data_IF_375751091812
#
_entry.id   IF_375751091812
#
_cell.length_a   1.000
_cell.length_b   1.000
_cell.length_c   1.000
_cell.angle_alpha   90.00
_cell.angle_beta   90.00
_cell.angle_gamma   90.00
#
_symmetry.space_group_name_H-M   'P 1'
#
loop_
_entity.id
_entity.type
_entity.pdbx_description
1 polymer ?
#
# COMPACT_ATOMS: atom_id res chain seq x y z
N UNK A 1 -17.23 21.42 -24.89
CA UNK A 1 -16.42 20.01 -25.10
C UNK A 1 -15.11 19.63 -24.50
N UNK A 2 -14.85 19.14 -23.48
CA UNK A 2 -14.75 17.75 -23.30
C UNK A 2 -13.75 17.54 -21.78
N UNK A 3 -14.67 17.04 -20.64
CA UNK A 3 -13.30 16.94 -19.51
C UNK A 3 -14.44 15.47 -19.36
N UNK A 4 -15.74 15.21 -19.58
CA UNK A 4 -16.59 14.28 -19.51
C UNK A 4 -16.22 12.48 -19.71
N UNK A 5 -15.17 12.67 -20.69
CA UNK A 5 -15.21 11.55 -21.48
C UNK A 5 -13.88 10.78 -21.13
N UNK A 6 -12.82 11.27 -20.46
CA UNK A 6 -11.99 10.60 -19.62
C UNK A 6 -11.97 9.91 -18.60
N UNK A 7 -12.93 9.60 -18.37
CA UNK A 7 -13.48 8.45 -17.12
C UNK A 7 -14.92 7.77 -18.04
N UNK A 8 -14.99 7.37 -18.73
CA UNK A 8 -16.18 6.47 -19.63
C UNK A 8 -15.62 5.37 -20.49
N UNK A 9 -16.19 4.30 -21.13
CA UNK A 9 -15.34 3.47 -22.33
C UNK A 9 -13.79 4.07 -22.70
N UNK A 10 -14.06 5.38 -23.12
CA UNK A 10 -12.44 5.31 -23.86
C UNK A 10 -10.96 5.38 -22.80
N UNK A 11 -11.53 5.03 -21.51
CA UNK A 11 -9.98 4.59 -20.74
C UNK A 11 -9.95 3.13 -20.70
N UNK A 12 -11.21 1.76 -21.14
CA UNK A 12 -11.25 0.46 -21.37
C UNK A 12 -11.11 0.61 -22.51
N UNK A 13 -11.39 1.19 -23.53
CA UNK A 13 -10.98 1.31 -24.79
C UNK A 13 -9.70 1.30 -25.29
N UNK A 14 -9.04 2.36 -24.79
CA UNK A 14 -7.23 2.76 -24.72
C UNK A 14 -6.36 1.59 -23.68
N UNK A 15 -7.03 0.92 -23.05
CA UNK A 15 -6.48 -0.21 -21.77
C UNK A 15 -6.70 -1.37 -22.83
N UNK A 16 -7.61 -1.66 -23.56
CA UNK A 16 -7.92 -2.83 -24.56
C UNK A 16 -6.89 -3.04 -25.74
N UNK A 17 -6.97 -1.59 -26.38
CA UNK A 17 -5.88 -1.07 -27.37
C UNK A 17 -4.23 -1.54 -27.37
N UNK A 18 -3.67 -1.10 -25.69
CA UNK A 18 -2.36 -1.05 -25.59
C UNK A 18 -2.34 -3.06 -24.99
N UNK A 19 -3.26 -3.80 -24.47
CA UNK A 19 -3.71 -5.02 -24.29
C UNK A 19 -4.02 -6.18 -25.29
N UNK A 20 -3.60 -5.73 -26.66
CA UNK A 20 -3.35 -6.59 -27.47
C UNK A 20 -2.12 -6.93 -28.70
N UNK A 21 -2.56 -8.74 -28.90
CA UNK A 21 -1.10 -9.07 -29.31
C UNK A 21 -0.83 -8.62 -30.47
N UNK A 22 0.16 -8.20 -31.14
CA UNK A 22 0.29 -7.71 -32.49
C UNK A 22 0.70 -9.05 -33.91
N UNK A 23 0.05 -9.95 -32.82
CA UNK A 23 0.52 -11.43 -33.89
C UNK A 23 -0.50 -12.14 -34.13
N UNK A 24 -1.64 -11.55 -32.80
CA UNK A 24 -3.09 -12.58 -33.07
C UNK A 24 -4.20 -11.70 -33.48
N UNK A 25 -3.99 -10.55 -32.80
CA UNK A 25 -5.03 -9.45 -32.53
C UNK A 25 -5.93 -9.36 -31.08
N UNK A 26 -6.06 -9.79 -30.93
CA UNK A 26 -6.28 -10.86 -29.28
C UNK A 26 -5.66 -10.04 -28.27
N UNK A 27 -6.44 -10.11 -26.78
CA UNK A 27 -5.65 -9.65 -25.90
C UNK A 27 -4.20 -10.65 -25.54
N UNK A 28 -3.49 -10.57 -24.71
CA UNK A 28 -2.33 -10.99 -24.28
C UNK A 28 -2.48 -12.37 -23.58
N UNK A 29 -2.39 -13.49 -24.44
CA UNK A 29 -2.13 -14.39 -23.27
C UNK A 29 -0.76 -14.79 -23.09
N UNK A 30 0.07 -15.38 -22.15
CA UNK A 30 0.70 -15.32 -21.50
C UNK A 30 2.07 -14.76 -22.65
N UNK A 31 1.69 -13.08 -21.84
CA UNK A 31 3.14 -12.51 -23.10
C UNK A 31 4.52 -12.22 -22.53
N UNK A 32 5.31 -12.38 -23.73
CA UNK A 32 6.81 -12.07 -23.56
C UNK A 32 7.34 -11.12 -23.97
N UNK A 33 8.15 -10.67 -23.69
CA UNK A 33 9.25 -9.47 -23.61
C UNK A 33 10.22 -10.10 -24.46
N UNK A 34 10.49 -9.18 -25.58
CA UNK A 34 11.75 -9.60 -26.47
C UNK A 34 12.98 -8.13 -25.61
N UNK A 35 14.09 -8.34 -25.77
CA UNK A 35 14.91 -7.40 -25.63
C UNK A 35 14.95 -6.18 -26.44
N UNK A 36 14.12 -5.66 -27.34
CA UNK A 36 13.51 -4.60 -28.40
C UNK A 36 12.54 -4.28 -27.49
N UNK A 37 12.18 -4.68 -26.49
CA UNK A 37 10.58 -3.91 -25.67
C UNK A 37 9.44 -4.92 -26.50
N UNK A 38 9.42 -5.16 -26.98
CA UNK A 38 8.40 -5.79 -27.94
C UNK A 38 8.08 -7.03 -27.03
N UNK A 39 6.41 -7.21 -26.89
CA UNK A 39 6.00 -7.82 -26.25
C UNK A 39 4.64 -8.75 -27.49
N UNK A 40 4.74 -10.26 -27.29
CA UNK A 40 3.59 -11.08 -27.85
C UNK A 40 3.13 -11.82 -27.22
N UNK A 41 1.65 -12.98 -27.55
CA UNK A 41 2.03 -14.01 -26.94
C UNK A 41 3.04 -15.36 -26.63
N UNK A 42 3.49 -15.96 -25.89
CA UNK A 42 4.34 -16.66 -26.29
C UNK A 42 3.53 -17.98 -27.27
N UNK A 43 2.69 -18.40 -27.05
CA UNK A 43 2.27 -18.96 -28.16
C UNK A 43 2.54 -18.53 -29.89
N UNK A 44 2.36 -17.29 -29.48
CA UNK A 44 1.70 -16.48 -30.76
C UNK A 44 3.64 -16.72 -31.49
N UNK A 45 4.56 -15.80 -29.98
CA UNK A 45 6.08 -16.36 -30.50
C UNK A 45 6.22 -17.48 -31.51
N UNK A 46 6.08 -18.65 -30.40
CA UNK A 46 6.55 -20.02 -30.37
C UNK A 46 6.00 -20.30 -32.40
N UNK A 47 4.75 -19.65 -32.41
CA UNK A 47 4.46 -20.67 -33.75
C UNK A 47 5.38 -19.73 -34.96
N UNK A 48 5.80 -18.81 -34.94
CA UNK A 48 6.41 -17.68 -35.65
C UNK A 48 7.88 -17.95 -35.94
N UNK A 49 8.57 -18.33 -34.79
CA UNK A 49 9.72 -19.19 -34.63
C UNK A 49 10.43 -20.47 -34.86
N UNK A 50 8.84 -21.28 -34.80
CA UNK A 50 8.92 -22.89 -35.19
C UNK A 50 9.48 -23.22 -34.02
N UNK A 51 9.70 -24.77 -34.44
CA UNK A 51 10.62 -25.08 -33.51
C UNK A 51 12.29 -25.54 -33.47
N UNK A 52 12.64 -25.59 -32.71
CA UNK A 52 14.05 -25.38 -32.95
C UNK A 52 14.43 -26.63 -33.58
N UNK A 53 15.62 -26.78 -34.44
CA UNK A 53 16.06 -27.98 -35.07
C UNK A 53 16.71 -28.91 -33.83
N UNK A 54 16.30 -30.33 -33.82
CA UNK A 54 16.85 -31.09 -33.02
C UNK A 54 18.36 -31.45 -32.89
N UNK A 55 18.66 -30.90 -33.76
CA UNK A 55 20.95 -31.22 -34.00
C UNK A 55 21.33 -30.36 -35.29
N UNK A 56 22.00 -29.68 -34.97
CA UNK A 56 22.75 -28.33 -35.56
C UNK A 56 23.26 -27.52 -34.92
N UNK A 57 24.45 -26.77 -35.44
CA UNK A 57 24.77 -25.79 -35.02
C UNK A 57 24.64 -24.46 -34.90
N UNK A 58 23.90 -24.32 -36.13
CA UNK A 58 23.40 -22.79 -36.26
C UNK A 58 21.70 -22.66 -36.31
N UNK A 59 20.86 -22.28 -35.23
CA UNK A 59 19.82 -21.80 -35.28
C UNK A 59 19.74 -20.56 -35.57
N UNK A 60 19.26 -20.32 -36.85
CA UNK A 60 18.62 -19.47 -37.48
C UNK A 60 18.57 -18.12 -36.25
N UNK A 61 19.03 -16.88 -36.53
CA UNK A 61 18.74 -15.90 -35.34
C UNK A 61 16.81 -15.52 -35.29
N UNK A 62 16.83 -15.48 -34.14
CA UNK A 62 15.52 -15.53 -34.18
C UNK A 62 15.10 -13.79 -34.22
N UNK A 63 14.07 -13.08 -34.92
CA UNK A 63 14.56 -11.95 -35.22
C UNK A 63 12.80 -11.28 -34.57
N UNK A 64 12.72 -10.65 -34.16
CA UNK A 64 11.60 -9.72 -33.55
C UNK A 64 10.29 -9.39 -34.88
N UNK A 65 9.36 -10.09 -34.45
CA UNK A 65 8.45 -9.77 -35.53
C UNK A 65 7.69 -8.35 -36.27
N UNK A 66 7.79 -7.87 -35.17
CA UNK A 66 7.50 -6.25 -35.48
C UNK A 66 8.81 -4.81 -35.83
N UNK A 67 10.05 -5.22 -35.37
CA UNK A 67 11.30 -4.68 -35.63
C UNK A 67 12.24 -5.00 -36.30
N UNK A 68 12.00 -6.60 -36.73
CA UNK A 68 13.13 -6.89 -37.09
C UNK A 68 14.29 -7.46 -36.47
N UNK A 69 14.38 -6.38 -35.63
CA UNK A 69 15.68 -6.64 -34.41
C UNK A 69 16.07 -8.40 -33.62
N UNK A 70 17.46 -8.21 -34.08
CA UNK A 70 17.89 -10.08 -33.46
C UNK A 70 17.46 -10.10 -32.10
N UNK A 71 16.78 -10.94 -31.90
CA UNK A 71 16.20 -11.64 -30.54
C UNK A 71 16.44 -12.63 -29.70
N UNK A 72 17.53 -13.02 -29.34
CA UNK A 72 17.54 -14.60 -29.00
C UNK A 72 16.67 -14.99 -28.23
N UNK A 73 16.41 -16.33 -28.44
CA UNK A 73 15.14 -17.16 -27.62
C UNK A 73 15.59 -17.24 -26.15
N UNK A 74 16.54 -17.20 -25.52
CA UNK A 74 17.14 -17.28 -24.60
C UNK A 74 16.80 -15.80 -23.60
N UNK A 75 16.87 -14.56 -23.91
CA UNK A 75 16.75 -13.36 -23.92
C UNK A 75 15.50 -13.20 -23.71
N UNK A 76 14.38 -13.76 -24.10
CA UNK A 76 12.84 -13.80 -23.94
C UNK A 76 12.63 -13.80 -22.20
N UNK A 77 11.81 -12.53 -21.92
CA UNK A 77 11.64 -12.73 -20.41
C UNK A 77 9.73 -12.59 -20.59
N UNK A 78 9.65 -13.19 -19.52
CA UNK A 78 7.45 -12.81 -19.30
C UNK A 78 7.36 -11.55 -18.77
N UNK A 79 6.45 -10.88 -19.37
CA UNK A 79 5.85 -9.64 -19.36
C UNK A 79 4.77 -9.77 -17.98
N UNK A 80 4.99 -9.64 -17.15
CA UNK A 80 4.33 -10.08 -16.30
C UNK A 80 3.44 -8.35 -15.91
N UNK A 81 3.62 -7.31 -15.88
CA UNK A 81 2.95 -6.26 -16.20
C UNK A 81 2.21 -6.23 -17.22
N UNK A 82 2.57 -6.89 -18.03
CA UNK A 82 1.07 -6.40 -19.19
C UNK A 82 0.11 -7.65 -18.96
N UNK A 83 0.54 -8.93 -18.55
CA UNK A 83 -0.51 -9.84 -18.28
C UNK A 83 -1.64 -9.28 -17.06
N UNK A 84 -0.93 -8.81 -16.36
CA UNK A 84 -1.94 -8.11 -15.21
C UNK A 84 -2.23 -6.71 -15.95
N UNK A 85 -2.42 -6.18 -16.56
CA UNK A 85 -3.18 -5.15 -17.53
C UNK A 85 -4.31 -5.69 -18.67
N UNK A 86 -3.51 -6.88 -18.96
CA UNK A 86 -5.04 -7.66 -19.60
C UNK A 86 -6.00 -8.05 -18.82
N UNK A 87 -5.58 -8.50 -17.60
CA UNK A 87 -6.45 -8.96 -16.54
C UNK A 87 -7.26 -7.82 -16.26
N UNK A 88 -6.76 -7.03 -16.15
CA UNK A 88 -7.75 -6.01 -15.17
C UNK A 88 -8.43 -5.33 -15.75
N UNK A 89 -8.26 -4.87 -17.83
CA UNK A 89 -9.06 -4.46 -18.67
C UNK A 89 -9.96 -5.69 -18.89
N UNK A 90 -10.06 -7.04 -18.51
CA UNK A 90 -11.30 -7.92 -18.94
C UNK A 90 -11.95 -7.87 -17.92
N UNK A 91 -11.55 -7.93 -16.58
CA UNK A 91 -12.38 -7.82 -15.26
C UNK A 91 -13.18 -6.14 -15.44
N UNK A 92 -12.61 -5.01 -15.87
CA UNK A 92 -13.42 -3.86 -15.89
C UNK A 92 -14.34 -4.11 -16.99
N UNK A 93 -13.76 -4.65 -18.32
CA UNK A 93 -15.21 -4.89 -19.15
C UNK A 93 -16.53 -5.80 -19.18
N UNK A 94 -16.02 -6.65 -18.06
CA UNK A 94 -17.29 -7.84 -17.71
C UNK A 94 -17.85 -7.18 -16.42
N UNK A 95 -17.59 -6.56 -15.81
CA UNK A 95 -18.12 -5.47 -14.66
C UNK A 95 -18.92 -4.18 -15.78
N UNK A 96 -18.73 -4.11 -16.70
CA UNK A 96 -18.96 -3.47 -17.93
C UNK A 96 -20.65 -3.30 -18.36
N UNK A 97 -20.30 -4.68 -18.97
CA UNK A 97 -21.44 -5.56 -19.39
C UNK A 97 -22.26 -6.05 -18.79
N UNK A 98 -22.24 -6.21 -17.25
CA UNK A 98 -23.54 -6.60 -16.28
C UNK A 98 -24.92 -5.57 -16.56
N UNK A 99 -25.72 -6.24 -16.98
CA UNK A 99 -26.89 -4.88 -17.01
C UNK A 99 -28.00 -5.53 -15.97
N UNK A 100 -27.89 -4.66 -14.57
CA UNK A 100 -28.54 -4.49 -13.68
C UNK A 100 -28.31 -3.26 -13.01
N UNK A 101 -27.77 -1.85 -13.35
CA UNK A 101 -26.96 -1.12 -12.57
C UNK A 101 -28.54 0.44 -12.76
N UNK A 102 -29.95 -0.12 -12.57
CA UNK A 102 -30.77 0.81 -12.50
C UNK A 102 -31.31 0.48 -11.06
N UNK A 103 -31.65 1.97 -10.67
CA UNK A 103 -33.09 2.42 -10.27
C UNK A 103 -33.11 2.15 -8.02
N UNK A 104 -32.61 2.07 -7.45
CA UNK A 104 -32.89 1.63 -5.93
C UNK A 104 -34.12 2.99 -5.77
N UNK A 105 -35.44 2.76 -5.60
CA UNK A 105 -35.94 3.76 -5.77
C UNK A 105 -35.88 4.70 -3.80
N UNK A 106 -35.69 6.25 -4.14
CA UNK A 106 -35.88 6.88 -2.77
C UNK A 106 -37.52 6.98 -2.31
N UNK A 107 -37.28 6.17 -0.61
CA UNK A 107 -38.70 6.47 -0.13
C UNK A 107 -38.98 8.02 0.19
N UNK A 108 -39.67 8.75 -0.32
CA UNK A 108 -39.89 9.66 -0.07
C UNK A 108 -40.22 10.30 1.84
N UNK A 109 -39.58 11.54 2.55
CA UNK A 109 -39.84 11.85 3.42
C UNK A 109 -39.69 13.35 3.24
N UNK A 110 -40.68 13.90 3.52
CA UNK A 110 -41.22 15.81 2.95
C UNK A 110 -39.64 16.95 3.01
N UNK A 111 -39.80 17.99 1.75
CA UNK A 111 -39.35 18.76 2.03
C UNK A 111 -40.08 19.86 2.50
N UNK A 112 -39.07 20.41 3.43
CA UNK A 112 -39.90 21.96 3.61
C UNK A 112 -39.19 22.70 2.73
N UNK A 113 -39.74 23.45 1.95
CA UNK A 113 -38.93 24.86 1.72
C UNK A 113 -38.97 25.79 2.54
N UNK A 114 -38.23 26.40 2.66
CA UNK A 114 -37.76 28.11 2.69
C UNK A 114 -37.08 28.69 3.29
N UNK A 115 -35.55 29.62 2.21
CA UNK A 115 -35.14 30.64 2.91
C UNK A 115 -33.25 30.27 2.62
N UNK A 116 -33.49 31.25 1.28
CA UNK A 116 -32.45 31.97 0.92
C UNK A 116 -32.20 33.23 1.61
N UNK A 117 -30.38 32.89 2.01
CA UNK A 117 -30.19 34.02 2.59
C UNK A 117 -28.50 33.45 2.71
N UNK A 118 -27.66 33.60 0.97
CA UNK A 118 -26.29 34.00 1.52
C UNK A 118 -26.34 35.26 2.06
N UNK A 119 -24.60 35.62 2.53
CA UNK A 119 -23.36 34.74 2.69
C UNK A 119 -22.90 35.44 4.11
N UNK A 120 -22.50 33.98 4.63
CA UNK A 120 -21.03 34.38 5.48
C UNK A 120 -20.59 33.13 6.45
N UNK A 121 -19.35 32.47 5.72
CA UNK A 121 -18.55 32.16 7.06
C UNK A 121 -18.98 30.61 7.39
N UNK A 122 -18.02 29.86 6.58
CA UNK A 122 -17.78 28.74 8.20
C UNK A 122 -17.87 27.70 8.02
N UNK A 123 -17.12 26.56 7.87
CA UNK A 123 -16.98 25.17 8.71
C UNK A 123 -17.46 23.71 8.13
N UNK A 124 -16.75 23.70 6.92
CA UNK A 124 -16.68 22.30 5.87
C UNK A 124 -16.92 21.12 7.27
N UNK A 125 -17.42 20.59 8.01
CA UNK A 125 -17.40 19.50 8.74
C UNK A 125 -17.10 18.17 7.87
N UNK A 126 -16.28 17.91 7.85
CA UNK A 126 -15.44 16.57 7.18
C UNK A 126 -16.34 14.96 8.00
N UNK A 127 -17.37 14.80 7.38
CA UNK A 127 -17.89 13.96 7.97
C UNK A 127 -16.99 12.15 8.10
N UNK A 128 -16.07 11.70 8.33
CA UNK A 128 -15.09 10.63 8.35
C UNK A 128 -15.80 9.39 8.66
N UNK A 129 -16.09 8.22 7.89
CA UNK A 129 -17.27 7.01 7.88
C UNK A 129 -15.62 5.86 8.29
N UNK A 130 -15.79 5.15 9.68
CA UNK A 130 -15.60 3.82 9.98
C UNK A 130 -16.49 2.91 9.19
N UNK A 131 -15.62 1.90 8.35
CA UNK A 131 -15.85 0.92 7.72
C UNK A 131 -15.64 -0.13 8.76
N UNK A 132 -16.85 -1.20 8.83
CA UNK A 132 -17.13 -2.28 9.73
C UNK A 132 -16.38 -3.70 8.86
N UNK A 133 -15.36 -4.23 9.61
CA UNK A 133 -14.78 -4.80 9.19
C UNK A 133 -15.39 -6.43 8.72
N UNK A 134 -15.51 -7.38 7.83
CA UNK A 134 -16.86 -8.31 7.73
C UNK A 134 -16.09 -9.13 9.01
N UNK A 135 -17.33 -9.72 9.39
CA UNK A 135 -16.97 -10.58 10.71
C UNK A 135 -16.77 -12.00 10.52
N UNK A 136 -15.59 -12.68 11.21
CA UNK A 136 -15.68 -14.25 10.91
C UNK A 136 -16.77 -14.79 11.03
N UNK A 137 -16.55 -15.70 9.40
CA UNK A 137 -18.00 -16.25 9.63
C UNK A 137 -17.77 -18.00 9.72
N UNK A 138 -18.19 -18.21 11.03
CA UNK A 138 -18.16 -19.66 11.66
C UNK A 138 -18.93 -20.30 11.34
N UNK A 139 -18.40 -21.20 10.03
CA UNK A 139 -18.94 -22.33 9.77
C UNK A 139 -18.29 -23.51 9.25
N UNK A 140 -17.81 -24.75 9.59
CA UNK A 140 -17.02 -25.31 8.67
C UNK A 140 -18.40 -26.10 7.57
N UNK A 141 -17.64 -26.07 5.97
CA UNK A 141 -17.56 -26.32 5.18
C UNK A 141 -16.59 -26.43 4.03
N UNK A 142 -15.95 -27.55 4.11
CA UNK A 142 -14.65 -27.94 3.26
C UNK A 142 -14.80 -27.67 1.74
N UNK A 143 -14.26 -26.81 0.98
CA UNK A 143 -14.11 -26.32 0.02
C UNK A 143 -12.38 -26.18 -0.32
N UNK A 144 -11.68 -27.10 -1.15
CA UNK A 144 -10.30 -26.70 -1.13
C UNK A 144 -9.99 -26.22 -1.74
N UNK A 145 -9.30 -24.52 -1.53
CA UNK A 145 -8.68 -23.47 -1.65
C UNK A 145 -7.39 -23.69 -2.26
N UNK A 146 -7.03 -23.86 -3.84
CA UNK A 146 -5.62 -24.24 -3.97
C UNK A 146 -4.89 -23.35 -3.59
N UNK A 147 -3.79 -24.15 -2.53
CA UNK A 147 -2.96 -22.99 -2.77
C UNK A 147 -1.75 -22.63 -3.99
N UNK A 148 -1.48 -21.38 -4.02
CA UNK A 148 -0.78 -20.44 -4.95
C UNK A 148 -1.22 -19.12 -4.76
N UNK A 149 -1.53 -18.71 -3.61
CA UNK A 149 -1.66 -17.20 -3.69
C UNK A 149 0.43 -16.48 -3.62
N UNK A 150 1.39 -16.80 -4.08
CA UNK A 150 2.62 -15.74 -4.31
C UNK A 150 2.30 -14.95 -5.47
N UNK A 151 1.53 -14.59 -6.54
CA UNK A 151 1.64 -13.96 -7.52
C UNK A 151 0.90 -12.35 -6.63
N UNK A 152 0.15 -12.49 -5.40
CA UNK A 152 -0.65 -11.51 -4.99
C UNK A 152 0.32 -10.30 -4.39
N UNK A 153 1.43 -11.66 -3.65
CA UNK A 153 2.55 -10.95 -2.65
C UNK A 153 3.30 -9.97 -3.89
N UNK A 154 3.61 -10.53 -4.59
CA UNK A 154 4.60 -10.36 -5.57
C UNK A 154 4.04 -9.34 -6.54
N UNK A 155 2.84 -8.58 -6.32
CA UNK A 155 2.02 -7.89 -7.15
C UNK A 155 1.94 -6.53 -6.61
N UNK A 156 2.01 -6.62 -5.07
CA UNK A 156 2.30 -5.74 -4.26
C UNK A 156 3.31 -4.88 -3.76
N UNK A 157 4.57 -5.73 -4.05
CA UNK A 157 5.86 -5.45 -3.98
C UNK A 157 6.41 -4.34 -5.20
N UNK A 158 5.34 -4.09 -6.09
CA UNK A 158 6.33 -3.32 -7.12
C UNK A 158 6.53 -1.87 -7.34
N UNK A 159 6.16 -0.92 -6.10
CA UNK A 159 6.46 0.08 -5.93
C UNK A 159 7.18 0.68 -4.54
N UNK A 160 7.53 -0.54 -4.39
CA UNK A 160 8.59 -0.34 -2.99
C UNK A 160 10.23 -0.38 -3.59
N UNK A 161 10.39 1.18 -4.06
CA UNK A 161 11.72 1.73 -4.19
C UNK A 161 12.73 1.94 -2.72
N UNK A 162 13.47 1.22 -3.27
CA UNK A 162 14.04 0.79 -1.61
C UNK A 162 13.94 1.75 -0.45
N UNK A 163 13.04 2.02 0.61
CA UNK A 163 12.19 2.71 0.98
C UNK A 163 13.61 3.18 2.82
N UNK A 164 14.03 4.24 2.51
CA UNK A 164 14.53 4.39 3.85
C UNK A 164 14.14 5.23 4.54
N UNK A 165 14.51 5.49 6.14
CA UNK A 165 14.62 6.37 6.94
C UNK A 165 15.25 7.70 7.16
N UNK A 166 14.46 8.84 7.50
CA UNK A 166 15.64 10.21 7.32
C UNK A 166 16.00 10.70 8.61
N UNK A 167 17.38 10.09 8.66
CA UNK A 167 17.95 10.77 10.36
C UNK A 167 17.70 12.18 10.47
N UNK A 168 17.78 13.06 9.43
CA UNK A 168 17.48 14.23 9.53
C UNK A 168 15.75 14.81 10.39
N UNK A 169 15.35 13.83 10.01
CA UNK A 169 13.39 14.18 10.95
C UNK A 169 13.35 13.48 12.38
N UNK A 170 14.47 11.97 12.41
CA UNK A 170 14.30 11.47 13.57
C UNK A 170 14.45 12.44 14.80
N UNK A 171 13.52 11.87 15.79
CA UNK A 171 13.82 12.63 17.28
C UNK A 171 14.89 11.89 17.98
N UNK A 172 15.45 13.16 18.55
CA UNK A 172 17.03 13.31 19.43
C UNK A 172 17.47 11.84 19.80
N UNK A 173 16.35 11.22 20.46
CA UNK A 173 16.44 9.87 21.51
C UNK A 173 16.23 8.59 20.32
N UNK A 174 16.26 9.24 19.16
CA UNK A 174 16.00 7.80 18.32
C UNK A 174 17.53 7.49 17.58
N UNK A 175 17.67 5.68 17.16
CA UNK A 175 19.14 5.63 16.42
C UNK A 175 18.36 5.23 15.24
N UNK A 176 18.60 5.88 14.32
CA UNK A 176 18.15 5.27 12.51
C UNK A 176 19.69 3.92 12.22
N UNK A 177 19.52 2.80 11.91
CA UNK A 177 20.01 2.31 11.65
C UNK A 177 21.38 2.35 10.38
N UNK A 178 22.01 1.96 9.96
CA UNK A 178 23.08 2.52 9.63
C UNK A 178 22.48 2.25 7.49
N UNK A 179 22.03 0.97 6.86
CA UNK A 179 20.91 0.85 6.29
C UNK A 179 20.03 1.35 6.23
N UNK A 180 19.87 2.32 7.05
CA UNK A 180 18.66 3.29 7.21
C UNK A 180 16.93 2.74 7.06
N UNK A 181 17.19 1.46 7.33
CA UNK A 181 15.58 0.71 7.37
C UNK A 181 15.03 0.27 9.02
N UNK A 182 16.05 0.70 9.97
CA UNK A 182 15.43 0.48 11.39
C UNK A 182 15.76 1.50 12.20
N UNK A 183 14.64 1.70 13.12
CA UNK A 183 14.74 2.60 14.40
C UNK A 183 14.60 2.32 15.67
N UNK A 184 15.32 2.27 16.72
CA UNK A 184 15.19 1.92 18.01
C UNK A 184 15.39 2.97 19.03
N UNK A 185 14.58 3.16 19.90
CA UNK A 185 15.56 3.86 20.96
C UNK A 185 16.67 4.41 21.68
N UNK A 186 17.56 5.13 22.07
CA UNK A 186 18.63 5.54 21.78
C UNK A 186 18.99 5.03 23.37
N UNK A 187 19.80 4.15 23.87
CA UNK A 187 20.61 3.56 25.41
C UNK A 187 20.83 4.86 25.98
N UNK A 188 20.69 5.07 27.53
CA UNK A 188 21.20 6.28 28.43
C UNK A 188 22.38 6.49 28.12
N UNK A 189 22.45 7.63 28.41
CA UNK A 189 23.97 8.54 27.92
C UNK A 189 24.25 8.19 26.46
N UNK A 190 23.87 8.25 25.46
CA UNK A 190 23.95 8.49 23.80
C UNK A 190 23.51 9.72 23.68
N UNK A 191 24.50 10.47 22.82
CA UNK A 191 25.04 11.86 22.47
C UNK A 191 24.19 11.82 22.14
N UNK A 192 22.93 13.29 21.84
CA UNK A 192 21.88 13.83 21.09
C UNK A 192 22.83 14.35 19.68
N UNK A 193 21.93 14.07 18.85
CA UNK A 193 22.20 14.80 17.66
C UNK A 193 22.09 16.27 17.84
N UNK A 194 22.31 16.99 17.14
CA UNK A 194 21.79 19.02 17.15
C UNK A 194 20.77 18.72 16.47
N UNK A 195 19.48 19.76 17.05
CA UNK A 195 18.13 19.73 16.94
C UNK A 195 17.80 20.72 15.30
N UNK A 196 16.68 20.72 15.00
CA UNK A 196 16.56 20.96 14.20
C UNK A 196 15.28 21.54 13.54
N UNK A 197 14.98 22.42 12.66
CA UNK A 197 13.31 22.76 12.14
C UNK A 197 12.71 21.08 11.69
N UNK A 198 13.13 20.16 10.44
CA UNK A 198 12.61 19.00 10.39
C UNK A 198 12.76 18.09 11.53
N UNK A 199 13.00 18.22 12.37
CA UNK A 199 12.84 16.91 13.71
C UNK A 199 12.17 17.07 14.68
N UNK A 200 11.43 15.82 14.63
CA UNK A 200 10.51 16.03 16.18
C UNK A 200 11.66 16.38 17.14
N UNK A 201 10.37 17.11 18.37
CA UNK A 201 11.03 17.42 19.39
C UNK A 201 10.43 16.57 20.94
N UNK A 202 9.54 16.45 20.95
CA UNK A 202 8.34 15.73 21.49
C UNK A 202 8.19 14.17 21.30
N UNK A 203 7.87 14.20 20.23
CA UNK A 203 7.14 12.83 19.41
C UNK A 203 8.35 12.02 19.17
N UNK A 204 9.10 10.79 19.83
CA UNK A 204 9.62 9.95 19.53
C UNK A 204 9.63 8.96 17.66
N UNK A 205 9.32 10.18 16.91
CA UNK A 205 9.28 9.76 15.63
C UNK A 205 10.41 9.45 14.40
N UNK A 206 10.37 9.68 13.29
CA UNK A 206 11.35 9.46 12.51
C UNK A 206 10.12 8.87 10.83
N UNK A 207 10.49 10.12 9.77
CA UNK A 207 9.13 9.34 8.81
C UNK A 207 10.36 9.11 7.57
N UNK A 208 9.95 8.38 6.66
CA UNK A 208 10.65 7.82 5.74
C UNK A 208 10.99 8.96 4.95
N UNK A 209 12.36 8.64 4.02
CA UNK A 209 13.36 9.24 3.56
C UNK A 209 12.65 10.21 1.68
N UNK A 210 11.61 9.12 1.48
CA UNK A 210 10.57 9.14 0.35
C UNK A 210 9.56 9.69 0.58
N UNK A 211 8.96 10.46 0.06
CA UNK A 211 7.57 10.80 -0.03
C UNK A 211 6.78 11.15 -1.27
N UNK A 212 5.58 10.52 -1.07
CA UNK A 212 4.76 10.07 -2.25
C UNK A 212 3.65 11.53 -2.17
N UNK A 213 3.08 12.05 -3.94
CA UNK A 213 2.49 12.45 -3.91
C UNK A 213 1.37 12.81 -4.88
N UNK A 214 1.23 11.10 -5.43
CA UNK A 214 0.71 10.41 -6.15
C UNK A 214 0.62 9.06 -6.41
N UNK A 215 -0.71 8.32 -7.13
CA UNK A 215 -0.10 6.98 -7.04
C UNK A 215 -0.79 5.93 -6.08
N UNK A 216 -0.49 4.30 -5.98
CA UNK A 216 -0.29 3.28 -5.23
C UNK A 216 0.70 2.99 -4.61
N UNK A 217 0.79 3.25 -3.64
CA UNK A 217 2.52 2.60 -2.51
C UNK A 217 1.99 1.91 -1.27
N UNK A 218 2.91 0.86 -1.04
CA UNK A 218 2.74 0.12 -0.25
C UNK A 218 4.72 0.23 0.55
N UNK A 219 4.07 -0.38 1.72
CA UNK A 219 5.54 -1.07 2.71
C UNK A 219 5.25 -1.83 3.86
N UNK A 220 5.75 -2.65 4.34
CA UNK A 220 6.09 -3.38 5.34
C UNK A 220 6.85 -2.60 6.40
N UNK A 221 6.19 -2.99 7.67
CA UNK A 221 7.03 -2.79 8.88
C UNK A 221 6.64 -3.97 9.88
N UNK A 222 7.94 -4.31 10.74
CA UNK A 222 8.17 -5.51 11.48
C UNK A 222 8.25 -4.97 12.39
N UNK A 223 7.37 -5.22 13.50
CA UNK A 223 7.66 -4.66 14.67
C UNK A 223 7.80 -6.24 15.84
N UNK A 224 8.53 -5.88 16.74
CA UNK A 224 8.96 -6.66 17.94
C UNK A 224 7.68 -7.74 18.47
N UNK A 225 8.54 -8.88 19.21
CA UNK A 225 7.31 -9.50 19.58
C UNK A 225 7.06 -9.31 20.98
N UNK A 226 5.74 -9.43 21.34
CA UNK A 226 5.40 -9.00 22.75
C UNK A 226 5.52 -9.99 23.52
N UNK A 227 6.22 -11.39 23.07
CA UNK A 227 5.95 -12.23 23.60
C UNK A 227 7.18 -12.84 24.66
N UNK A 228 7.85 -12.44 23.71
CA UNK A 228 9.35 -12.34 24.69
C UNK A 228 9.65 -11.77 25.96
N UNK A 229 8.48 -10.59 26.14
CA UNK A 229 8.70 -9.73 27.77
C UNK A 229 7.60 -10.77 28.65
N UNK A 230 8.46 -11.72 28.87
CA UNK A 230 8.05 -12.73 29.89
C UNK A 230 7.46 -11.49 30.96
N UNK A 231 6.71 -12.82 31.73
CA UNK A 231 6.28 -12.33 33.61
C UNK A 231 7.19 -12.38 34.04
N UNK A 232 7.65 -11.02 33.64
CA UNK A 232 8.58 -9.98 35.17
C UNK A 232 7.56 -9.91 36.26
N UNK A 233 6.89 -10.87 37.18
CA UNK A 233 6.25 -10.78 38.62
C UNK A 233 7.12 -10.18 39.05
N UNK A 234 7.46 -9.21 38.71
CA UNK A 234 9.04 -8.49 39.95
C UNK A 234 8.03 -6.87 39.78
N UNK A 235 7.89 -6.72 40.94
CA UNK A 235 7.51 -5.07 41.86
C UNK A 235 8.22 -3.81 41.61
N UNK A 236 8.85 -3.99 40.19
CA UNK A 236 9.06 -2.67 39.63
C UNK A 236 7.78 -1.75 39.14
N UNK A 237 7.53 -0.48 39.39
CA UNK A 237 6.81 0.41 39.09
C UNK A 237 7.15 1.22 37.98
N UNK A 238 8.03 0.44 36.63
CA UNK A 238 8.15 0.37 35.10
C UNK A 238 8.01 0.04 34.49
N UNK A 239 6.95 -0.97 34.62
CA UNK A 239 6.16 -1.78 33.34
C UNK A 239 6.06 -1.39 32.06
N UNK A 240 7.44 -0.67 31.69
CA UNK A 240 7.25 0.02 30.23
C UNK A 240 6.33 -0.06 29.25
N UNK A 241 5.28 -0.35 29.27
CA UNK A 241 4.36 -0.41 27.69
C UNK A 241 4.93 -0.36 26.55
N UNK A 242 5.32 -1.64 25.90
CA UNK A 242 5.68 -1.61 24.60
C UNK A 242 4.82 -0.85 23.92
N UNK A 243 5.78 0.67 23.62
CA UNK A 243 4.47 1.47 22.88
C UNK A 243 5.37 1.87 21.38
N UNK A 244 4.62 1.23 20.50
CA UNK A 244 5.45 1.57 19.27
C UNK A 244 3.54 2.20 18.22
N UNK A 245 3.80 3.22 17.46
CA UNK A 245 3.23 3.22 16.05
C UNK A 245 3.75 3.38 14.67
N UNK A 246 2.87 3.28 13.87
CA UNK A 246 3.38 2.96 12.26
C UNK A 246 2.48 3.57 11.59
N UNK A 247 2.61 3.89 10.74
CA UNK A 247 1.79 4.34 9.22
C UNK A 247 1.88 5.70 8.31
N UNK A 248 1.50 6.32 8.27
CA UNK A 248 1.91 7.74 7.02
C UNK A 248 1.67 9.03 7.83
N UNK A 249 2.58 10.03 7.78
CA UNK A 249 2.10 11.46 8.10
C UNK A 249 2.51 12.06 6.53
N UNK A 250 1.36 13.15 6.49
CA UNK A 250 1.76 14.27 5.52
C UNK A 250 3.01 15.07 5.92
N UNK A 251 2.70 15.30 4.76
CA UNK A 251 4.33 16.82 4.56
C UNK A 251 4.33 17.87 5.81
N UNK A 252 2.75 18.97 5.93
CA UNK A 252 2.14 19.83 6.78
C UNK A 252 2.08 18.90 8.52
N UNK A 253 2.55 17.51 8.96
CA UNK A 253 2.84 17.21 9.97
C UNK A 253 3.78 18.57 10.96
N UNK A 254 2.76 18.45 11.88
CA UNK A 254 3.59 19.18 12.99
C UNK A 254 5.11 18.43 13.51
N UNK A 255 5.83 19.14 13.64
CA UNK A 255 7.68 18.73 14.11
C UNK A 255 8.10 18.86 15.29
N UNK A 256 6.98 19.97 15.76
CA UNK A 256 7.54 20.67 17.27
C UNK A 256 6.23 21.15 18.17
N UNK A 257 6.48 20.63 19.38
CA UNK A 257 5.65 20.77 20.70
C UNK A 257 4.71 19.15 20.87
N UNK A 258 3.38 18.89 20.89
CA UNK A 258 2.39 18.12 20.79
C UNK A 258 1.89 17.90 19.37
N UNK A 259 2.17 16.95 19.19
CA UNK A 259 2.10 16.51 17.80
C UNK A 259 0.32 15.76 17.81
N UNK A 260 -0.97 15.77 17.57
CA UNK A 260 -1.69 15.17 17.30
C UNK A 260 -1.36 14.04 16.08
N UNK A 261 -1.62 12.94 16.42
CA UNK A 261 -1.41 11.41 16.32
C UNK A 261 -2.79 10.87 16.04
N UNK A 262 -3.55 11.99 15.00
CA UNK A 262 -4.98 11.55 13.99
C UNK A 262 -4.57 12.21 12.50
N UNK A 263 -5.90 11.37 11.67
CA UNK A 263 -6.07 12.64 10.39
C UNK A 263 -5.95 14.20 10.88
N UNK A 264 -6.25 14.57 11.72
CA UNK A 264 -6.94 16.31 11.92
C UNK A 264 -5.02 16.77 11.77
N UNK A 265 -3.83 15.97 12.84
CA UNK A 265 -2.82 16.23 12.61
C UNK A 265 -1.92 16.12 10.96
N UNK A 266 -2.29 15.37 10.04
CA UNK A 266 -2.05 14.93 9.19
C UNK A 266 -1.16 13.32 9.61
N UNK A 267 -1.89 12.81 10.16
CA UNK A 267 -1.59 11.29 10.55
C UNK A 267 -2.38 10.15 10.50
N UNK A 268 -1.98 9.23 10.16
CA UNK A 268 -2.95 7.80 9.41
C UNK A 268 -2.30 6.49 10.19
N UNK A 269 -2.05 6.44 11.10
CA UNK A 269 -1.32 5.44 12.15
C UNK A 269 -2.35 4.50 12.70
N UNK A 270 -1.52 3.23 13.00
CA UNK A 270 -1.95 2.18 14.03
C UNK A 270 -0.80 2.20 15.40
N UNK A 271 -1.01 2.03 16.36
CA UNK A 271 -0.56 2.24 17.62
C UNK A 271 -1.09 0.51 18.46
N UNK A 272 0.36 -0.18 18.48
CA UNK A 272 0.84 -1.21 19.63
C UNK A 272 0.59 -0.79 20.68
N UNK A 273 -0.04 -1.14 22.09
CA UNK A 273 -0.18 -0.96 23.47
C UNK A 273 -0.28 -2.40 24.37
N UNK A 274 0.60 -2.72 25.17
CA UNK A 274 -0.29 -3.26 25.94
C UNK A 274 -1.12 -4.95 25.55
N UNK A 275 -0.06 -5.15 24.77
CA UNK A 275 -0.28 -6.33 23.75
C UNK A 275 -1.53 -6.26 23.09
N UNK A 276 -2.22 -4.95 22.43
CA UNK A 276 -3.54 -4.34 21.64
C UNK A 276 -3.21 -3.64 20.93
N UNK A 277 -3.70 -3.89 19.66
CA UNK A 277 -3.50 -2.54 18.59
C UNK A 277 -4.62 -1.83 18.32
N UNK A 278 -4.26 -0.64 18.05
CA UNK A 278 -5.48 1.08 18.12
C UNK A 278 -4.83 1.43 16.51
N UNK A 279 -6.23 1.69 16.28
CA UNK A 279 -6.08 2.88 15.22
C UNK A 279 -6.23 4.46 15.66
N UNK A 280 -5.21 5.11 15.14
CA UNK A 280 -5.46 6.06 16.01
C UNK A 280 -6.26 7.34 15.19
N UNK A 281 -7.28 7.06 15.69
CA UNK A 281 -8.63 7.92 14.77
C UNK A 281 -8.98 9.46 16.21
N UNK A 282 -9.56 9.96 15.88
CA UNK A 282 -9.99 11.03 16.85
C UNK A 282 -11.93 10.90 16.77
N UNK A 283 -12.39 11.32 18.02
CA UNK A 283 -11.79 11.97 19.07
C UNK A 283 -11.01 11.11 19.59
N UNK A 284 -11.15 9.52 19.90
CA UNK A 284 -10.70 8.85 20.47
C UNK A 284 -9.84 7.69 19.70
N UNK A 285 -8.66 6.88 20.21
CA UNK A 285 -8.31 6.02 19.16
C UNK A 285 -9.18 4.81 18.93
N UNK A 286 -9.45 4.26 17.94
CA UNK A 286 -10.22 2.87 17.42
C UNK A 286 -9.48 1.86 17.96
N UNK A 287 -10.39 0.93 19.00
CA UNK A 287 -9.21 -0.69 19.22
C UNK A 287 -9.58 -1.21 17.94
N UNK A 288 -8.62 -2.26 17.89
CA UNK A 288 -8.75 -3.02 16.13
C UNK A 288 -8.35 -4.18 16.98
N UNK A 289 -9.40 -5.33 16.41
CA UNK A 289 -9.25 -6.87 16.72
C UNK A 289 -10.27 -7.24 17.95
N UNK A 290 -10.22 -8.79 18.18
CA UNK A 290 -10.21 -9.43 19.67
C UNK A 290 -9.14 -9.65 20.52
N UNK A 291 -9.68 -10.52 21.22
CA UNK A 291 -8.32 -11.21 22.23
C UNK A 291 -6.94 -11.25 21.33
N UNK A 292 -6.61 -11.56 20.42
CA UNK A 292 -5.53 -11.93 19.39
C UNK A 292 -4.41 -10.84 19.67
N UNK A 293 -3.12 -11.58 20.09
CA UNK A 293 -2.40 -10.17 19.66
C UNK A 293 -1.49 -9.26 18.31
N UNK A 294 -1.20 -8.62 18.57
CA UNK A 294 -0.79 -7.87 17.59
C UNK A 294 0.22 -8.56 16.04
N UNK A 295 -0.16 -8.18 15.21
CA UNK A 295 0.57 -8.62 14.51
C UNK A 295 2.42 -8.64 14.24
N UNK A 296 3.02 -9.04 13.99
CA UNK A 296 4.28 -8.86 13.72
C UNK A 296 4.75 -8.22 12.91
N UNK A 297 4.33 -8.13 11.60
CA UNK A 297 4.41 -7.42 10.56
C UNK A 297 2.89 -6.79 10.07
N UNK A 298 2.96 -5.50 9.84
CA UNK A 298 2.23 -4.74 9.21
C UNK A 298 2.50 -4.18 8.37
N UNK A 299 1.60 -4.42 7.22
CA UNK A 299 1.61 -3.99 5.57
C UNK A 299 1.03 -2.32 5.69
N UNK A 300 1.34 -1.70 5.28
CA UNK A 300 0.52 -0.13 4.94
C UNK A 300 0.41 -0.01 3.08
N UNK A 301 -0.70 -0.22 3.05
CA UNK A 301 -1.28 0.82 1.53
C UNK A 301 -1.71 2.20 1.73
N UNK A 302 -1.18 2.71 0.73
CA UNK A 302 -1.30 4.32 0.33
C UNK A 302 -1.83 4.75 -1.00
N UNK A 303 -3.04 5.08 -1.21
CA UNK A 303 -3.62 5.27 -2.21
C UNK A 303 -4.06 6.71 -2.66
N UNK A 304 -3.10 7.32 -2.60
CA UNK A 304 -2.94 9.12 -2.90
C UNK A 304 -4.30 9.65 -3.66
N UNK A 305 -4.61 9.24 -4.65
CA UNK A 305 -5.48 9.40 -5.48
C UNK A 305 -7.30 9.49 -4.70
N UNK A 306 -7.31 8.41 -4.49
CA UNK A 306 -8.22 8.03 -3.39
C UNK A 306 -8.63 8.70 -1.70
N UNK A 307 -7.46 9.00 -1.39
CA UNK A 307 -7.29 9.19 -0.25
C UNK A 307 -7.25 8.01 1.12
N UNK A 308 -6.75 7.19 0.58
CA UNK A 308 -7.08 5.67 1.31
C UNK A 308 -5.40 5.79 1.73
N UNK A 309 -5.83 5.42 3.30
CA UNK A 309 -4.53 4.82 3.66
C UNK A 309 -5.10 3.53 4.76
N UNK A 310 -4.26 2.36 4.58
CA UNK A 310 -4.87 0.71 5.06
C UNK A 310 -3.87 0.30 5.30
N UNK A 311 -4.52 -0.70 6.61
CA UNK A 311 -3.22 -1.34 7.45
C UNK A 311 -3.94 -3.02 7.10
N UNK A 312 -2.70 -3.52 6.77
CA UNK A 312 -3.40 -5.62 7.08
C UNK A 312 -2.12 -6.07 8.05
N UNK A 313 -2.64 -7.31 8.15
CA UNK A 313 -1.50 -7.87 8.62
C UNK A 313 -0.72 -8.61 7.18
N UNK A 314 0.87 -8.82 7.92
CA UNK A 314 1.55 -8.59 6.58
C UNK A 314 1.89 -10.02 6.45
N UNK A 315 1.03 -11.08 6.91
CA UNK A 315 1.16 -12.27 6.46
C UNK A 315 -0.11 -12.95 6.09
N UNK A 316 -1.48 -13.01 6.46
CA UNK A 316 -2.40 -13.33 6.20
C UNK A 316 -3.41 -11.99 5.35
N UNK A 317 -2.62 -10.90 5.04
CA UNK A 317 -2.97 -9.88 4.76
C UNK A 317 -4.73 -9.42 4.80
N UNK A 318 -5.07 -9.83 5.69
CA UNK A 318 -6.32 -9.51 6.46
C UNK A 318 -6.38 -8.27 6.89
N UNK A 319 -7.56 -7.66 6.54
CA UNK A 319 -7.82 -5.79 6.61
C UNK A 319 -7.80 -5.78 8.20
N UNK A 320 -6.88 -4.93 9.01
CA UNK A 320 -6.67 -4.42 10.24
C UNK A 320 -7.43 -2.94 10.45
N UNK A 321 -7.38 -2.14 9.79
CA UNK A 321 -7.88 -1.27 9.21
C UNK A 321 -7.37 -0.16 8.34
N UNK A 322 -8.79 1.11 7.97
CA UNK A 322 -8.39 1.77 7.22
C UNK A 322 -8.63 3.03 7.26
N UNK A 323 -8.27 3.96 6.63
CA UNK A 323 -8.53 5.51 6.91
C UNK A 323 -9.13 5.84 5.65
N UNK A 324 -9.95 6.76 5.39
CA UNK A 324 -10.64 7.02 3.70
C UNK A 324 -10.51 8.51 4.08
N UNK A 325 -10.15 9.25 3.44
CA UNK A 325 -10.49 10.59 2.60
C UNK A 325 -11.69 11.29 2.05
N UNK A 326 -12.40 12.26 1.64
CA UNK A 326 -13.67 12.12 0.49
C UNK A 326 -13.00 12.71 -0.71
N UNK A 327 -11.35 13.04 -1.21
CA UNK A 327 -10.52 12.87 -1.69
C UNK A 327 -9.42 12.43 -1.50
N UNK A 328 -8.34 12.97 -2.77
CA UNK A 328 -7.19 12.81 -2.57
C UNK A 328 -6.45 13.53 -1.56
N UNK A 329 -5.00 13.08 -0.86
CA UNK A 329 -4.51 13.32 0.31
C UNK A 329 -4.29 14.97 0.07
N UNK A 330 -4.00 15.50 -0.75
CA UNK A 330 -3.64 16.90 -1.17
C UNK A 330 -2.29 17.07 -0.64
N UNK A 331 -1.49 16.66 -0.11
CA UNK A 331 -0.10 17.05 -0.06
C UNK A 331 1.12 15.45 -0.10
N UNK A 332 2.46 15.35 -0.08
CA UNK A 332 2.82 14.36 -0.47
C UNK A 332 2.62 13.53 1.61
N UNK A 333 3.03 12.23 1.21
CA UNK A 333 3.02 11.50 2.32
C UNK A 333 3.88 10.84 2.15
N UNK A 334 4.88 9.86 3.36
CA UNK A 334 5.66 9.89 3.96
C UNK A 334 5.50 8.61 4.92
N UNK A 335 6.14 7.79 5.06
CA UNK A 335 5.82 6.48 6.00
C UNK A 335 6.55 7.23 7.03
N UNK A 336 5.90 6.65 8.32
CA UNK A 336 5.88 7.68 9.50
C UNK A 336 6.17 6.52 10.46
N UNK A 337 7.38 5.91 11.56
CA UNK A 337 7.54 5.20 12.43
C UNK A 337 7.69 6.26 13.81
N UNK A 338 7.35 5.33 14.82
CA UNK A 338 7.37 5.92 16.14
C UNK A 338 7.67 4.71 17.13
N UNK A 339 8.97 4.80 18.30
CA UNK A 339 9.09 3.82 19.23
C UNK A 339 9.13 4.69 20.36
N UNK A 340 8.93 4.00 21.60
CA UNK A 340 9.42 4.55 22.97
C UNK A 340 10.57 3.29 23.77
N UNK A 341 9.79 2.12 23.21
CA UNK A 341 10.97 0.81 23.47
C UNK A 341 12.22 1.18 22.96
N UNK A 342 13.15 0.67 24.04
CA UNK A 342 14.39 0.39 24.02
C UNK A 342 14.61 -1.42 23.63
N UNK A 343 13.52 -1.82 24.03
CA UNK A 343 13.96 -3.57 23.59
C UNK A 343 13.09 -3.78 22.07
N UNK A 344 12.21 -2.78 21.71
CA UNK A 344 11.51 -3.30 20.50
C UNK A 344 12.19 -2.06 19.41
N UNK A 345 12.59 -2.82 18.15
CA UNK A 345 12.88 -1.95 17.21
C UNK A 345 11.67 -2.53 16.05
N UNK A 346 11.75 -0.94 15.33
CA UNK A 346 11.12 -1.14 13.88
C UNK A 346 12.12 -1.16 12.96
N UNK A 347 11.36 -2.24 12.04
CA UNK A 347 11.70 -2.15 10.60
C UNK A 347 11.30 -2.03 9.74
N UNK A 348 11.51 -1.35 8.37
CA UNK A 348 10.89 -1.10 7.24
C UNK A 348 11.21 -3.01 6.51
N UNK A 349 10.86 -3.51 5.98
CA UNK A 349 10.94 -4.88 5.37
C UNK A 349 11.45 -4.39 3.73
N UNK A 350 12.59 -4.49 3.08
CA UNK A 350 12.73 -4.18 1.86
C UNK A 350 12.05 -4.94 1.03
N UNK A 351 11.60 -4.96 -0.13
CA UNK A 351 10.78 -5.24 -1.33
C UNK A 351 11.84 -6.39 -2.03
N UNK A 352 11.60 -7.97 -1.38
CA UNK A 352 12.68 -9.04 -2.36
C UNK A 352 12.67 -8.50 -3.70
N UNK A 353 14.23 -8.35 -4.36
CA UNK A 353 13.96 -7.91 -5.77
C UNK A 353 13.80 -9.05 -6.55
#
# INVERSE_FOLDING_TARGET
>A
MEASELLGPGLVERLEQLATCPLCGGPFEDPVLLACEHSFCRACLARRWGTPPATGPETPPTACPCCGLPCPRRSLRSNVRLAVEVRISRGLREKLAEPGARAGKRRGGRIPTMGCLDPQGEDMKMTWRRFDAPSPKTSNSKDELPEDYPVVKNMLHRLTADLTLDPGTAHRRLLVSEDRRSVRLAPPGTPAPPDGPARFDQLPAVLGAQGFGAGRHCWEVETADTASLGDSSGDDEDDGESLYALGAAGESVRRKGRVGLCPAGAVWAVEGRGGRLWALTAPEPTPLGGARPPPRRIRVDLDWERGRVAFYDGRSLDLLFAFQAPGPLGERVFPLLCTRDARAQLRIVPAEG
#
